data_IF_160465795353
#
_entry.id   IF_160465795353
#
_cell.length_a   1.000
_cell.length_b   1.000
_cell.length_c   1.000
_cell.angle_alpha   90.00
_cell.angle_beta   90.00
_cell.angle_gamma   90.00
#
_symmetry.space_group_name_H-M   'P 1'
#
loop_
_entity.id
_entity.type
_entity.pdbx_description
1 polymer ?
#
# COMPACT_ATOMS: atom_id res chain seq x y z
N UNK A 1 -49.04 36.68 -25.31
CA UNK A 1 -49.51 36.95 -24.37
C UNK A 1 -49.46 35.25 -23.59
N UNK A 2 -48.11 35.29 -22.83
CA UNK A 2 -47.26 36.08 -22.30
C UNK A 2 -46.03 35.41 -22.13
N UNK A 3 -44.58 35.91 -22.07
CA UNK A 3 -43.99 36.41 -21.31
C UNK A 3 -43.77 36.23 -19.72
N UNK A 4 -43.07 35.69 -18.79
CA UNK A 4 -41.83 36.32 -18.23
C UNK A 4 -40.69 35.41 -17.63
N UNK A 5 -39.62 36.21 -17.53
CA UNK A 5 -37.94 35.69 -17.30
C UNK A 5 -38.38 35.92 -16.20
N UNK A 6 -37.62 35.34 -14.97
CA UNK A 6 -36.67 36.18 -14.04
C UNK A 6 -35.51 35.25 -13.75
N UNK A 7 -33.64 35.91 -14.07
CA UNK A 7 -32.95 35.37 -13.07
C UNK A 7 -32.81 36.26 -11.92
N UNK A 8 -32.56 35.87 -10.90
CA UNK A 8 -31.88 36.19 -9.88
C UNK A 8 -30.81 35.65 -8.66
N UNK A 9 -29.38 35.87 -8.59
CA UNK A 9 -28.40 35.60 -7.91
C UNK A 9 -28.62 36.50 -6.39
N UNK A 10 -27.80 36.22 -5.45
CA UNK A 10 -27.71 36.65 -4.59
C UNK A 10 -26.54 35.66 -3.54
N UNK A 11 -25.22 36.56 -3.06
CA UNK A 11 -23.87 35.98 -2.61
C UNK A 11 -24.76 35.99 -1.05
N UNK A 12 -24.26 34.94 -0.18
CA UNK A 12 -24.40 35.67 1.48
C UNK A 12 -22.87 34.12 1.82
N UNK A 13 -21.80 35.05 2.30
CA UNK A 13 -20.95 34.71 2.97
C UNK A 13 -21.07 34.53 4.28
N UNK A 14 -20.97 33.15 4.97
CA UNK A 14 -20.59 32.95 6.29
C UNK A 14 -19.39 32.21 6.86
N UNK A 15 -18.14 32.61 6.81
CA UNK A 15 -17.20 31.44 7.64
C UNK A 15 -17.15 32.20 8.75
N UNK A 16 -17.12 31.47 10.55
CA UNK A 16 -16.02 31.81 11.01
C UNK A 16 -15.41 30.61 11.30
N UNK A 17 -14.10 30.89 11.06
CA UNK A 17 -12.44 30.34 11.85
C UNK A 17 -12.85 29.55 12.85
N UNK A 18 -12.03 28.68 12.95
CA UNK A 18 -10.98 28.30 14.04
C UNK A 18 -10.02 27.38 13.50
N UNK A 19 -8.73 28.22 13.25
CA UNK A 19 -7.58 27.33 13.30
C UNK A 19 -6.93 27.09 14.43
N UNK A 20 -7.02 25.73 13.59
CA UNK A 20 -5.40 24.60 14.39
C UNK A 20 -4.32 24.18 13.16
N UNK A 21 -3.42 25.26 13.00
CA UNK A 21 -2.37 24.27 12.16
C UNK A 21 -1.42 23.89 13.33
N UNK A 22 -1.24 22.52 13.05
CA UNK A 22 -0.23 22.00 13.41
C UNK A 22 0.26 21.02 12.22
N UNK A 23 1.68 21.65 12.27
CA UNK A 23 2.64 21.32 11.50
C UNK A 23 3.49 20.41 12.22
N UNK A 24 3.35 18.66 11.75
CA UNK A 24 4.67 18.16 12.54
C UNK A 24 5.23 16.95 11.18
N UNK A 25 6.70 17.45 11.04
CA UNK A 25 7.80 16.54 10.00
C UNK A 25 7.32 15.18 10.22
N UNK A 26 7.69 15.26 8.73
CA UNK A 26 8.54 13.54 8.76
C UNK A 26 9.04 12.65 9.65
N UNK A 27 8.69 11.72 9.76
CA UNK A 27 9.53 10.27 9.95
C UNK A 27 9.04 9.11 10.08
N UNK A 28 9.40 7.78 9.03
CA UNK A 28 9.56 7.22 8.92
C UNK A 28 8.27 5.85 9.31
N UNK A 29 7.86 5.01 8.65
CA UNK A 29 8.02 3.47 8.92
C UNK A 29 5.97 3.55 9.73
N UNK A 30 5.55 3.08 8.49
CA UNK A 30 4.29 2.22 8.71
C UNK A 30 4.96 1.04 8.63
N UNK A 31 5.30 0.39 9.98
CA UNK A 31 5.25 -1.01 10.25
C UNK A 31 3.70 -1.78 10.71
N UNK A 32 3.12 -2.70 9.69
CA UNK A 32 1.99 -3.33 10.40
C UNK A 32 2.58 -4.26 11.36
N UNK A 33 1.59 -3.67 12.85
CA UNK A 33 1.54 -4.04 13.64
C UNK A 33 0.73 -5.79 13.65
N UNK A 34 1.52 -6.74 13.88
CA UNK A 34 1.54 -8.51 14.40
C UNK A 34 0.40 -8.31 15.49
N UNK A 35 -0.88 -8.44 15.40
CA UNK A 35 -1.76 -9.05 16.70
C UNK A 35 -1.16 -9.67 17.60
N UNK A 36 -0.76 -9.26 18.93
CA UNK A 36 0.16 -10.12 20.04
C UNK A 36 -0.68 -11.13 20.70
N UNK A 37 -0.80 -12.58 21.03
CA UNK A 37 -1.29 -13.36 21.55
C UNK A 37 -0.83 -12.81 22.93
N UNK A 38 -1.96 -12.66 23.90
CA UNK A 38 -1.52 -12.78 25.34
C UNK A 38 -0.74 -13.79 25.65
N UNK A 39 0.58 -13.33 26.16
CA UNK A 39 1.83 -14.06 26.94
C UNK A 39 1.13 -14.61 28.22
N UNK A 40 0.96 -16.08 28.74
CA UNK A 40 0.51 -16.62 29.53
C UNK A 40 1.72 -16.27 30.59
N UNK A 41 1.24 -15.99 31.46
CA UNK A 41 2.11 -15.45 32.56
C UNK A 41 2.12 -16.18 33.50
N UNK A 42 3.34 -16.23 33.53
CA UNK A 42 4.13 -17.58 35.30
C UNK A 42 3.65 -16.98 36.25
N UNK A 43 2.69 -17.37 36.85
CA UNK A 43 1.76 -17.51 38.19
C UNK A 43 3.02 -17.55 38.86
N UNK A 44 3.34 -16.70 39.86
CA UNK A 44 3.84 -16.61 40.76
C UNK A 44 3.04 -17.55 41.87
N UNK A 45 2.98 -18.31 42.54
CA UNK A 45 1.92 -18.70 43.91
C UNK A 45 2.38 -18.35 45.39
N UNK A 46 2.10 -17.35 45.77
CA UNK A 46 2.47 -17.18 47.43
C UNK A 46 0.93 -17.68 47.92
N UNK A 47 1.19 -18.05 49.11
CA UNK A 47 0.71 -19.20 50.14
C UNK A 47 -0.81 -18.84 50.50
N UNK A 48 -1.33 -19.78 51.13
CA UNK A 48 -2.42 -20.03 51.82
C UNK A 48 -3.92 -19.27 51.45
N UNK A 49 -4.74 -20.51 50.43
CA UNK A 49 -5.96 -20.71 50.85
C UNK A 49 -6.48 -22.46 50.42
N UNK A 50 -6.35 -23.06 51.26
CA UNK A 50 -6.96 -24.35 51.14
C UNK A 50 -8.25 -24.49 50.56
N UNK A 51 -8.46 -25.51 50.03
CA UNK A 51 -9.66 -26.17 49.44
C UNK A 51 -10.40 -26.51 48.10
N UNK A 52 -9.68 -25.75 47.39
CA UNK A 52 -10.64 -25.99 45.43
C UNK A 52 -9.59 -26.14 44.60
N UNK A 53 -8.07 -26.87 44.40
CA UNK A 53 -7.75 -28.11 43.49
C UNK A 53 -7.49 -29.14 43.30
N UNK A 54 -8.79 -29.57 43.07
CA UNK A 54 -8.77 -31.24 42.72
C UNK A 54 -8.64 -31.08 41.33
N UNK A 55 -7.72 -31.77 40.72
CA UNK A 55 -7.34 -32.21 39.38
C UNK A 55 -7.03 -31.81 38.03
N UNK A 56 -5.82 -30.95 38.32
CA UNK A 56 -4.92 -31.00 36.80
C UNK A 56 -4.24 -32.38 37.19
N UNK A 57 -3.86 -32.68 36.34
CA UNK A 57 -2.82 -33.83 36.54
C UNK A 57 -1.43 -32.77 36.49
N UNK A 58 -0.48 -32.91 37.61
CA UNK A 58 1.09 -32.12 36.87
C UNK A 58 1.52 -33.04 36.27
N UNK A 59 2.35 -31.94 35.22
CA UNK A 59 2.84 -32.22 34.37
C UNK A 59 4.10 -32.64 34.90
N UNK A 60 4.69 -34.43 34.84
CA UNK A 60 5.81 -34.99 34.76
C UNK A 60 7.34 -33.84 34.42
N UNK A 61 7.85 -33.96 35.68
CA UNK A 61 9.07 -33.20 35.67
C UNK A 61 10.21 -33.89 34.65
N UNK A 62 10.02 -32.28 33.84
CA UNK A 62 11.23 -32.66 32.15
C UNK A 62 12.81 -32.98 33.14
N UNK A 63 13.24 -34.06 32.86
CA UNK A 63 14.78 -33.98 33.70
C UNK A 63 15.72 -33.39 32.67
N UNK A 64 16.77 -32.62 33.22
CA UNK A 64 17.67 -31.48 32.40
C UNK A 64 17.80 -32.47 31.47
N UNK A 65 17.32 -32.34 29.74
CA UNK A 65 18.23 -33.02 28.85
C UNK A 65 19.05 -31.96 28.07
N UNK A 66 20.33 -32.75 27.74
CA UNK A 66 21.08 -31.69 27.12
C UNK A 66 20.68 -30.93 25.88
N UNK A 67 20.62 -29.59 25.60
CA UNK A 67 20.36 -29.34 24.11
C UNK A 67 20.66 -30.07 23.42
N UNK A 68 19.28 -30.33 22.36
CA UNK A 68 19.46 -31.11 21.07
C UNK A 68 20.14 -29.97 20.05
N UNK A 69 21.22 -29.20 19.42
CA UNK A 69 21.62 -28.83 18.51
C UNK A 69 19.93 -28.42 17.50
N UNK A 70 20.70 -26.73 16.75
CA UNK A 70 19.56 -26.43 16.37
C UNK A 70 19.02 -27.45 14.67
N UNK A 71 17.46 -27.27 15.02
CA UNK A 71 16.73 -27.69 13.78
C UNK A 71 16.86 -27.23 12.41
N UNK A 72 17.45 -26.35 12.06
CA UNK A 72 18.20 -25.80 11.36
C UNK A 72 18.92 -26.18 9.92
N UNK A 73 18.04 -27.20 8.91
CA UNK A 73 18.79 -27.61 7.90
C UNK A 73 19.10 -26.26 6.75
N UNK A 74 20.06 -26.17 5.78
CA UNK A 74 19.87 -25.25 5.36
C UNK A 74 19.48 -25.70 3.76
N UNK A 75 19.10 -24.34 2.94
CA UNK A 75 18.08 -24.66 2.15
C UNK A 75 18.83 -25.48 1.32
N UNK A 76 20.02 -25.52 1.16
CA UNK A 76 20.55 -25.84 -0.48
C UNK A 76 21.20 -27.42 0.54
N UNK A 77 20.94 -27.74 1.08
CA UNK A 77 21.32 -28.94 1.94
C UNK A 77 20.87 -30.33 0.58
N UNK A 78 21.70 -31.15 0.32
CA UNK A 78 21.10 -32.80 -0.08
C UNK A 78 19.93 -32.86 0.28
N UNK A 79 18.94 -32.84 -0.64
CA UNK A 79 17.17 -33.66 -0.41
C UNK A 79 17.59 -34.97 -0.43
N UNK A 80 17.50 -35.66 0.60
CA UNK A 80 17.40 -37.28 0.75
C UNK A 80 16.08 -37.44 0.11
N UNK A 81 15.98 -37.93 -1.05
CA UNK A 81 15.21 -38.86 -1.69
C UNK A 81 15.37 -39.99 -1.07
N UNK A 82 15.21 -40.39 0.16
CA UNK A 82 15.17 -41.81 0.66
C UNK A 82 14.42 -42.50 0.22
N UNK A 83 14.20 -44.01 -0.69
CA UNK A 83 12.89 -44.47 -0.53
C UNK A 83 12.59 -45.23 0.42
N UNK A 84 11.90 -44.80 1.44
CA UNK A 84 11.72 -45.08 2.79
C UNK A 84 10.86 -46.80 2.79
N UNK A 85 11.69 -47.85 2.66
CA UNK A 85 11.72 -48.92 2.68
C UNK A 85 10.89 -49.37 4.08
N UNK A 86 9.11 -48.79 3.71
CA UNK A 86 8.67 -49.16 4.86
C UNK A 86 8.02 -50.54 5.66
N UNK A 87 8.92 -50.57 7.23
CA UNK A 87 8.56 -52.33 7.41
C UNK A 87 7.37 -52.64 7.37
N UNK A 88 6.80 -53.97 7.80
CA UNK A 88 5.47 -54.40 7.92
C UNK A 88 4.97 -53.99 9.09
N UNK A 89 4.17 -53.22 9.39
CA UNK A 89 3.76 -52.78 10.96
C UNK A 89 4.49 -50.98 11.07
N UNK A 90 5.04 -50.60 10.19
CA UNK A 90 5.43 -49.38 10.51
C UNK A 90 4.18 -48.14 11.56
N UNK A 91 4.64 -48.07 12.38
CA UNK A 91 3.51 -46.94 12.99
C UNK A 91 3.17 -45.35 11.61
N UNK A 92 4.08 -44.71 11.35
CA UNK A 92 4.18 -43.89 10.11
C UNK A 92 3.24 -44.30 8.93
N UNK A 93 3.18 -45.80 8.94
CA UNK A 93 1.80 -45.79 7.95
C UNK A 93 0.40 -46.07 8.69
N UNK A 94 0.68 -45.80 9.50
CA UNK A 94 -0.99 -46.46 10.63
C UNK A 94 -1.52 -45.17 10.73
N UNK A 95 -0.73 -43.94 11.19
CA UNK A 95 -1.49 -42.57 10.85
C UNK A 95 -2.48 -42.25 10.16
N UNK A 96 -3.80 -42.05 10.25
CA UNK A 96 -4.46 -40.92 9.18
C UNK A 96 -3.67 -39.76 8.48
N UNK A 97 -3.26 -40.63 6.99
CA UNK A 97 -2.98 -39.63 6.15
C UNK A 97 -3.95 -38.96 5.43
N UNK A 98 -3.76 -38.12 5.24
CA UNK A 98 -5.31 -37.38 4.30
C UNK A 98 -5.25 -38.16 2.79
N UNK A 99 -5.98 -38.44 2.90
CA UNK A 99 -5.99 -39.51 1.47
C UNK A 99 -5.23 -38.87 0.07
N UNK A 100 -4.36 -39.33 -0.99
CA UNK A 100 -3.20 -38.67 -1.73
C UNK A 100 -4.26 -37.56 -2.78
N UNK A 101 -5.57 -38.06 -2.87
CA UNK A 101 -6.63 -37.71 -3.49
C UNK A 101 -6.85 -36.38 -2.92
N UNK A 102 -6.58 -36.24 -1.82
CA UNK A 102 -7.06 -34.61 -1.40
C UNK A 102 -5.62 -34.08 -1.12
N UNK A 103 -4.55 -34.42 -1.17
CA UNK A 103 -3.51 -33.82 -1.22
C UNK A 103 -3.18 -33.14 -2.74
N UNK A 104 -3.59 -34.09 -3.47
CA UNK A 104 -3.71 -33.95 -4.80
C UNK A 104 -4.40 -32.63 -5.43
N UNK A 105 -5.52 -32.53 -4.86
CA UNK A 105 -6.66 -31.54 -5.05
C UNK A 105 -6.42 -30.11 -4.23
N UNK A 106 -5.57 -30.54 -3.22
CA UNK A 106 -5.20 -29.22 -2.66
C UNK A 106 -4.10 -28.86 -3.02
N UNK A 107 -2.92 -29.62 -3.80
CA UNK A 107 -2.17 -28.68 -4.35
C UNK A 107 -2.65 -28.17 -5.87
N UNK A 108 -3.49 -28.77 -6.27
CA UNK A 108 -4.00 -27.83 -7.68
C UNK A 108 -5.16 -26.25 -7.18
N UNK A 109 -5.53 -26.54 -6.50
CA UNK A 109 -6.38 -25.46 -6.02
C UNK A 109 -5.35 -24.48 -5.73
N UNK A 110 -4.26 -24.90 -4.80
CA UNK A 110 -3.46 -23.69 -4.89
C UNK A 110 -2.61 -23.26 -6.14
N UNK A 111 -2.50 -23.92 -7.20
CA UNK A 111 -2.00 -23.69 -8.43
C UNK A 111 -3.05 -22.82 -8.60
N UNK A 112 -4.14 -23.25 -8.85
CA UNK A 112 -5.17 -22.10 -9.50
C UNK A 112 -5.57 -20.72 -9.01
N UNK A 113 -5.08 -20.80 -7.45
CA UNK A 113 -4.92 -19.42 -7.09
C UNK A 113 -4.37 -18.56 -7.04
N UNK A 114 -2.39 -19.19 -7.46
CA UNK A 114 -1.90 -18.47 -7.93
C UNK A 114 -1.59 -17.94 -9.07
N UNK A 115 -2.30 -18.40 -10.10
CA UNK A 115 -2.49 -18.21 -11.36
C UNK A 115 -3.72 -17.42 -11.50
N UNK A 116 -4.87 -17.34 -10.65
CA UNK A 116 -5.85 -16.23 -10.62
C UNK A 116 -5.01 -14.90 -10.01
N UNK A 117 -4.40 -15.16 -8.86
CA UNK A 117 -3.69 -13.52 -8.50
C UNK A 117 -2.39 -12.98 -9.88
N UNK A 118 -1.74 -14.12 -10.18
CA UNK A 118 -0.80 -13.28 -11.02
C UNK A 118 -1.77 -12.48 -12.29
N UNK A 119 -2.88 -13.37 -12.70
CA UNK A 119 -4.03 -12.77 -13.82
C UNK A 119 -4.68 -11.19 -13.03
N UNK A 120 -4.57 -11.38 -11.90
CA UNK A 120 -5.25 -10.14 -11.61
C UNK A 120 -4.47 -8.81 -11.11
N UNK A 121 -2.97 -9.25 -11.17
CA UNK A 121 -1.74 -8.22 -11.29
C UNK A 121 -1.07 -7.58 -12.16
N UNK A 122 -1.35 -8.91 -13.65
CA UNK A 122 -1.37 -8.13 -14.54
C UNK A 122 -2.29 -7.50 -15.38
N UNK A 123 -3.53 -7.54 -14.96
CA UNK A 123 -4.48 -6.71 -15.00
C UNK A 123 -4.47 -5.26 -14.94
N UNK A 124 -4.08 -5.41 -13.61
CA UNK A 124 -3.83 -3.95 -12.27
C UNK A 124 -2.26 -3.37 -13.27
N UNK A 125 -1.62 -4.07 -13.70
CA UNK A 125 -0.35 -3.20 -14.31
C UNK A 125 -0.81 -2.98 -15.71
N UNK A 126 -1.42 -3.64 -16.51
CA UNK A 126 -1.77 -2.78 -17.57
C UNK A 126 -2.50 -1.91 -17.56
N UNK A 127 -3.64 -1.61 -16.46
CA UNK A 127 -4.76 -0.72 -16.09
C UNK A 127 -3.55 0.77 -15.41
N UNK A 128 -2.70 0.63 -14.90
CA UNK A 128 -2.34 1.48 -14.96
C UNK A 128 -1.04 1.96 -15.67
N UNK A 129 -0.53 1.21 -16.81
CA UNK A 129 0.56 1.62 -17.89
C UNK A 129 -0.65 2.50 -18.86
N UNK A 130 -2.17 1.94 -19.14
CA UNK A 130 -2.71 3.02 -19.94
C UNK A 130 -2.79 4.16 -18.78
N UNK A 131 -3.57 4.51 -17.86
CA UNK A 131 -3.80 5.55 -17.19
C UNK A 131 -2.35 6.41 -17.18
N UNK A 132 -1.33 5.95 -16.99
CA UNK A 132 -0.20 6.59 -17.58
C UNK A 132 0.30 7.29 -18.56
N UNK A 133 -0.60 6.45 -19.73
CA UNK A 133 -0.08 7.09 -21.18
C UNK A 133 -1.13 8.54 -21.31
N UNK A 134 -2.57 7.75 -20.82
CA UNK A 134 -3.10 9.16 -20.78
C UNK A 134 -2.76 10.53 -20.47
N UNK A 135 -2.12 9.92 -18.81
CA UNK A 135 -1.93 11.51 -18.39
C UNK A 135 -0.66 12.03 -19.27
N UNK A 136 0.35 11.38 -20.06
CA UNK A 136 1.35 11.65 -20.54
C UNK A 136 1.03 12.66 -21.55
N UNK A 137 -0.24 11.82 -22.11
CA UNK A 137 -0.89 12.75 -23.68
C UNK A 137 -1.50 14.04 -23.22
N UNK A 138 -2.25 13.99 -21.90
CA UNK A 138 -2.73 15.26 -21.45
C UNK A 138 -1.72 15.69 -21.16
N UNK A 139 -0.51 15.84 -20.49
CA UNK A 139 0.84 16.62 -20.28
C UNK A 139 1.16 16.75 -21.58
N UNK A 140 1.20 16.50 -22.42
CA UNK A 140 2.16 17.13 -23.59
C UNK A 140 0.83 17.81 -24.85
N UNK A 141 -0.07 17.75 -24.37
CA UNK A 141 -1.06 18.73 -24.93
C UNK A 141 -1.04 20.17 -24.03
N UNK A 142 -0.95 19.42 -22.73
CA UNK A 142 -0.81 20.74 -21.83
C UNK A 142 0.66 21.83 -21.75
N UNK A 143 1.24 21.37 -21.96
CA UNK A 143 3.21 21.12 -22.67
C UNK A 143 2.88 22.28 -23.89
N UNK A 144 2.55 21.81 -24.43
CA UNK A 144 2.13 22.42 -26.18
C UNK A 144 1.68 23.72 -25.91
N UNK A 145 0.22 23.80 -25.25
CA UNK A 145 -0.42 25.26 -24.87
C UNK A 145 0.50 26.27 -23.79
N UNK A 146 0.95 25.64 -23.24
CA UNK A 146 1.95 26.55 -22.62
C UNK A 146 2.97 27.02 -23.15
N UNK A 147 3.69 26.49 -23.99
CA UNK A 147 4.72 27.10 -24.75
C UNK A 147 3.87 27.99 -26.01
N UNK A 148 2.73 27.61 -26.57
CA UNK A 148 1.98 28.23 -27.45
C UNK A 148 1.98 29.72 -26.75
N UNK A 149 1.27 29.81 -25.30
CA UNK A 149 0.76 31.22 -24.40
C UNK A 149 2.16 31.80 -24.29
N UNK A 150 3.39 31.15 -23.72
CA UNK A 150 4.38 31.89 -23.50
C UNK A 150 5.05 32.41 -24.74
N UNK A 151 5.02 31.77 -25.74
CA UNK A 151 5.70 32.61 -27.40
C UNK A 151 4.77 33.64 -27.81
N UNK A 152 3.55 33.24 -27.31
CA UNK A 152 2.59 34.82 -27.95
C UNK A 152 2.54 35.65 -26.78
N UNK A 153 3.08 35.38 -25.50
CA UNK A 153 3.12 36.61 -25.07
C UNK A 153 4.34 37.11 -24.89
N UNK A 154 5.52 37.00 -25.26
CA UNK A 154 6.48 37.00 -25.59
C UNK A 154 6.87 37.70 -27.15
N UNK A 155 6.06 37.54 -27.87
CA UNK A 155 5.74 38.29 -29.15
C UNK A 155 5.40 39.52 -28.68
N UNK A 156 3.82 39.73 -28.39
CA UNK A 156 3.02 40.64 -27.44
C UNK A 156 3.69 41.61 -26.53
N UNK A 157 4.82 41.20 -25.92
CA UNK A 157 5.64 42.29 -24.81
C UNK A 157 6.69 42.97 -25.86
N UNK A 158 7.20 41.82 -27.05
CA UNK A 158 8.54 42.39 -27.98
C UNK A 158 7.55 43.62 -28.79
N UNK A 159 6.62 43.30 -29.29
CA UNK A 159 5.56 44.13 -30.32
C UNK A 159 5.11 45.38 -29.54
N UNK A 160 5.01 45.29 -28.23
CA UNK A 160 4.29 46.37 -27.24
C UNK A 160 5.30 47.07 -27.15
N UNK A 161 6.77 47.14 -26.88
CA UNK A 161 7.80 47.61 -26.12
C UNK A 161 8.21 48.17 -27.44
N UNK A 162 8.27 47.81 -28.67
CA UNK A 162 8.94 48.38 -30.06
C UNK A 162 8.05 49.11 -30.52
N UNK A 163 6.73 49.11 -30.04
CA UNK A 163 5.40 50.53 -30.71
C UNK A 163 4.84 51.31 -29.46
N UNK A 164 5.57 50.99 -28.11
CA UNK A 164 5.77 51.97 -27.14
C UNK A 164 6.93 52.87 -26.94
N UNK A 165 7.77 52.30 -27.85
CA UNK A 165 9.22 53.57 -27.76
C UNK A 165 8.78 54.40 -29.35
N UNK A 166 7.90 54.13 -30.00
CA UNK A 166 8.09 54.88 -30.83
C UNK A 166 8.27 56.49 -30.60
N UNK A 167 8.98 56.97 -31.04
CA UNK A 167 9.23 58.64 -30.99
C UNK A 167 8.47 59.22 -31.25
N UNK A 168 7.32 59.82 -30.30
CA UNK A 168 6.51 61.30 -30.42
C UNK A 168 7.21 62.25 -30.97
N UNK A 169 7.39 62.51 -31.93
CA UNK A 169 7.18 63.31 -32.49
C UNK A 169 6.84 64.95 -32.48
N UNK A 170 6.50 64.95 -30.92
CA UNK A 170 5.85 66.36 -30.51
C UNK A 170 6.98 67.65 -31.08
N UNK A 171 6.82 67.62 -31.55
CA UNK A 171 5.72 69.05 -31.83
C UNK A 171 6.16 70.89 -31.43
N UNK A 172 6.90 71.31 -32.83
CA UNK A 172 7.20 72.23 -32.22
C UNK A 172 6.26 73.56 -32.06
N UNK A 173 6.96 73.93 -30.65
CA UNK A 173 6.26 75.27 -29.78
C UNK A 173 7.49 75.81 -29.03
N UNK A 174 7.76 77.13 -28.63
CA UNK A 174 7.48 78.23 -29.58
C UNK A 174 8.12 79.27 -28.89
N UNK A 175 9.40 80.15 -29.77
CA UNK A 175 9.50 81.20 -29.60
C UNK A 175 8.74 82.51 -28.41
N UNK A 176 9.45 82.57 -27.88
CA UNK A 176 9.26 83.90 -26.90
C UNK A 176 10.17 83.91 -25.72
#
# INVERSE_FOLDING_TARGET
MSQESAVTGIHSINEPADRLRTQTSITAGSAISPSLTPDSSAAVSEDDSDLHLKARPSRPRLGSRKSSGTMIVPRDGPTVLEEDDYEQGDMRTMSPRRSSEEVDRLGEEARLALIEQARILQNSLQAIVDRVESVKTEHERLEGGNKFLQSYIGELMQTSRITSSAPSKRGKAAKR
#
